data_IF_010283254986
#
_entry.id   IF_010283254986
#
_cell.length_a   1.000
_cell.length_b   1.000
_cell.length_c   1.000
_cell.angle_alpha   90.00
_cell.angle_beta   90.00
_cell.angle_gamma   90.00
#
_symmetry.space_group_name_H-M   'P 1'
#
loop_
_entity.id
_entity.type
_entity.pdbx_description
1 polymer ?
#
# COMPACT_ATOMS: atom_id res chain seq x y z
N UNK A 1 -27.65 14.85 -8.00
CA UNK A 1 -27.19 13.52 -8.56
C UNK A 1 -26.68 13.56 -9.99
N UNK A 2 -27.73 14.06 -11.55
CA UNK A 2 -27.30 14.47 -12.38
C UNK A 2 -25.98 15.38 -13.07
N UNK A 3 -25.24 15.63 -11.58
CA UNK A 3 -24.14 16.91 -11.69
C UNK A 3 -23.06 15.93 -11.30
N UNK A 4 -23.16 15.22 -10.43
CA UNK A 4 -22.28 14.54 -10.29
C UNK A 4 -21.83 13.15 -11.07
N UNK A 5 -23.02 12.50 -11.44
CA UNK A 5 -22.79 11.01 -13.15
C UNK A 5 -22.02 12.11 -13.69
N UNK A 6 -22.03 13.24 -13.90
CA UNK A 6 -21.78 14.00 -15.16
C UNK A 6 -19.97 14.24 -14.95
N UNK A 7 -19.78 14.44 -13.57
CA UNK A 7 -18.44 14.83 -13.02
C UNK A 7 -18.01 12.94 -13.54
N UNK A 8 -18.30 12.31 -12.95
CA UNK A 8 -17.59 10.78 -12.92
C UNK A 8 -17.62 10.05 -14.30
N UNK A 9 -18.61 10.87 -15.40
CA UNK A 9 -18.08 10.22 -16.49
C UNK A 9 -16.72 10.93 -17.07
N UNK A 10 -16.56 12.28 -16.66
CA UNK A 10 -15.28 13.00 -16.85
C UNK A 10 -13.94 12.29 -16.22
N UNK A 11 -14.44 11.89 -15.21
CA UNK A 11 -13.33 11.26 -14.32
C UNK A 11 -12.75 9.67 -15.04
N UNK A 12 -13.68 9.09 -15.88
CA UNK A 12 -13.63 8.15 -16.62
C UNK A 12 -12.59 8.55 -18.02
N UNK A 13 -12.60 9.60 -18.78
CA UNK A 13 -12.41 10.10 -19.74
C UNK A 13 -10.46 10.72 -19.47
N UNK A 14 -10.66 11.45 -17.79
CA UNK A 14 -9.38 11.78 -17.17
C UNK A 14 -8.41 10.55 -17.21
N UNK A 15 -8.49 9.65 -17.01
CA UNK A 15 -8.33 8.28 -16.22
C UNK A 15 -7.41 7.46 -17.79
N UNK A 16 -8.59 7.39 -18.84
CA UNK A 16 -7.93 6.97 -20.18
C UNK A 16 -7.03 8.31 -21.19
N UNK A 17 -6.44 8.94 -20.28
CA UNK A 17 -5.29 10.02 -21.03
C UNK A 17 -4.04 9.21 -21.26
N UNK A 18 -2.85 9.72 -22.11
CA UNK A 18 -1.87 8.90 -21.78
C UNK A 18 -1.23 9.56 -21.07
N UNK A 19 -1.61 10.96 -20.67
CA UNK A 19 -0.92 12.18 -19.28
C UNK A 19 -1.97 12.78 -18.81
N UNK A 20 -2.31 11.14 -17.61
CA UNK A 20 -3.17 11.66 -17.17
C UNK A 20 -2.63 12.64 -15.67
N UNK A 21 -3.88 13.67 -15.71
CA UNK A 21 -4.08 15.07 -14.61
C UNK A 21 -4.21 14.40 -13.08
N UNK A 22 -3.08 14.03 -12.32
CA UNK A 22 -3.39 13.39 -11.21
C UNK A 22 -4.14 14.33 -10.51
N UNK A 23 -4.10 15.62 -10.17
CA UNK A 23 -4.63 16.48 -9.47
C UNK A 23 -6.05 16.71 -9.76
N UNK A 24 -6.36 16.51 -10.88
CA UNK A 24 -7.58 17.07 -11.73
C UNK A 24 -8.53 15.81 -11.10
N UNK A 25 -8.12 14.63 -11.24
CA UNK A 25 -8.71 13.38 -10.42
C UNK A 25 -8.95 13.48 -9.48
N UNK A 26 -7.99 13.75 -8.80
CA UNK A 26 -7.97 14.15 -7.17
C UNK A 26 -9.18 14.95 -6.98
N UNK A 27 -9.14 16.02 -7.69
CA UNK A 27 -10.00 16.88 -6.80
C UNK A 27 -11.57 16.63 -7.81
N UNK A 28 -11.33 16.18 -8.86
CA UNK A 28 -13.05 15.55 -8.70
C UNK A 28 -13.38 14.20 -8.28
N UNK A 29 -12.88 13.03 -7.93
CA UNK A 29 -12.83 11.94 -6.89
C UNK A 29 -13.23 12.70 -5.82
N UNK A 30 -12.90 13.66 -5.10
CA UNK A 30 -12.79 14.16 -4.09
C UNK A 30 -14.44 14.91 -4.01
N UNK A 31 -14.55 15.54 -4.81
CA UNK A 31 -16.19 16.08 -5.33
C UNK A 31 -17.32 14.83 -5.50
N UNK A 32 -16.80 13.94 -6.19
CA UNK A 32 -17.80 12.77 -6.57
C UNK A 32 -18.32 11.58 -5.00
N UNK A 33 -17.57 11.80 -4.03
CA UNK A 33 -17.01 10.85 -3.00
C UNK A 33 -18.64 10.56 -2.86
N UNK A 34 -19.70 11.38 -2.34
CA UNK A 34 -20.62 11.16 -1.42
C UNK A 34 -21.32 10.24 -2.88
N UNK A 35 -21.53 10.28 -4.06
CA UNK A 35 -22.25 9.57 -4.61
C UNK A 35 -21.34 7.73 -4.92
N UNK A 36 -20.33 8.01 -5.02
CA UNK A 36 -19.51 6.66 -4.69
C UNK A 36 -19.81 5.88 -3.37
N UNK A 37 -19.77 6.59 -2.14
CA UNK A 37 -19.92 6.00 -0.99
C UNK A 37 -21.94 5.84 -0.66
N UNK A 38 -22.49 6.50 -1.47
CA UNK A 38 -23.80 6.02 -1.47
C UNK A 38 -23.77 4.48 -2.44
N UNK A 39 -23.05 4.59 -3.49
CA UNK A 39 -23.08 3.39 -4.87
C UNK A 39 -22.81 1.78 -3.71
N UNK A 40 -21.62 2.17 -3.16
CA UNK A 40 -20.98 1.36 -2.34
C UNK A 40 -21.57 0.53 -1.37
N UNK A 41 -22.23 1.49 -0.15
CA UNK A 41 -22.52 1.59 1.24
C UNK A 41 -23.95 0.68 0.99
N UNK A 42 -24.87 1.38 0.04
CA UNK A 42 -25.96 0.80 -0.63
C UNK A 42 -26.55 -0.34 -1.36
N UNK A 43 -25.33 -0.53 -2.36
CA UNK A 43 -25.40 -1.31 -3.18
C UNK A 43 -24.77 -2.57 -2.89
N UNK A 44 -23.67 -2.48 -2.01
CA UNK A 44 -22.23 -3.20 -1.81
C UNK A 44 -22.39 -4.26 -2.67
N UNK A 45 -22.01 -3.55 -4.10
CA UNK A 45 -21.71 -4.55 -5.22
C UNK A 45 -19.91 -4.71 -4.91
N UNK A 46 -19.32 -6.18 -6.03
CA UNK A 46 -18.10 -6.57 -5.80
C UNK A 46 -17.48 -5.62 -6.38
N UNK A 47 -16.39 -6.13 -5.80
CA UNK A 47 -14.93 -5.44 -6.29
C UNK A 47 -14.83 -4.61 -7.92
N UNK A 48 -14.76 -6.33 -8.43
CA UNK A 48 -15.00 -5.34 -10.36
C UNK A 48 -15.74 -4.45 -10.05
N UNK A 49 -17.03 -4.54 -10.44
CA UNK A 49 -17.73 -4.24 -10.55
C UNK A 49 -17.71 -2.32 -9.82
N UNK A 50 -17.15 -1.87 -8.89
CA UNK A 50 -16.54 -0.96 -8.18
C UNK A 50 -15.57 -0.16 -9.02
N UNK A 51 -14.66 -1.13 -9.77
CA UNK A 51 -13.58 -0.64 -10.26
C UNK A 51 -14.09 -0.73 -11.67
N UNK A 52 -15.07 -1.10 -12.45
CA UNK A 52 -15.88 -1.19 -13.70
C UNK A 52 -16.45 0.30 -13.55
N UNK A 53 -16.76 0.51 -12.29
CA UNK A 53 -17.68 2.00 -12.28
C UNK A 53 -16.92 3.23 -12.50
N UNK A 54 -15.74 2.70 -11.70
CA UNK A 54 -15.10 3.71 -10.71
C UNK A 54 -13.24 3.69 -11.03
N UNK A 55 -12.66 3.98 -12.55
CA UNK A 55 -11.53 3.23 -12.41
C UNK A 55 -10.57 3.96 -12.05
N UNK A 56 -10.74 5.20 -11.65
CA UNK A 56 -9.03 5.66 -10.78
C UNK A 56 -9.49 5.53 -9.78
N UNK A 57 -10.02 4.23 -9.12
CA UNK A 57 -9.78 3.46 -7.70
C UNK A 57 -8.36 2.35 -8.52
N UNK A 58 -8.44 2.61 -9.66
CA UNK A 58 -7.00 1.23 -9.66
C UNK A 58 -5.73 2.59 -9.78
N UNK A 59 -6.15 3.40 -9.58
CA UNK A 59 -4.41 4.10 -9.44
C UNK A 59 -4.54 4.16 -7.23
N UNK A 60 -3.24 3.77 -7.15
CA UNK A 60 -2.60 3.57 -5.91
C UNK A 60 -2.56 4.96 -5.11
N UNK A 61 -2.62 6.13 -5.70
CA UNK A 61 -2.90 7.42 -4.92
C UNK A 61 -4.16 7.38 -4.33
N UNK A 62 -5.05 7.08 -5.22
CA UNK A 62 -6.40 7.47 -5.02
C UNK A 62 -7.08 6.59 -4.17
N UNK A 63 -6.17 4.95 -4.02
CA UNK A 63 -6.62 4.39 -3.13
C UNK A 63 -6.73 5.16 -1.75
N UNK A 64 -5.57 5.54 -1.64
CA UNK A 64 -5.13 6.33 0.06
C UNK A 64 -5.71 7.54 0.11
N UNK A 65 -6.46 8.17 -0.80
CA UNK A 65 -7.24 9.06 -0.77
C UNK A 65 -8.80 8.68 -0.40
N UNK A 66 -9.01 7.46 -0.89
CA UNK A 66 -10.15 6.85 -0.76
C UNK A 66 -10.32 6.76 0.95
N UNK A 67 -9.37 5.74 1.27
CA UNK A 67 -8.98 5.70 2.72
C UNK A 67 -9.31 6.98 3.87
N UNK A 68 -8.20 7.91 3.29
CA UNK A 68 -8.73 9.20 3.97
C UNK A 68 -9.71 9.80 4.33
N UNK A 69 -10.66 9.55 3.08
CA UNK A 69 -12.22 10.30 2.98
C UNK A 69 -12.94 9.61 3.95
N UNK A 70 -12.39 8.20 4.12
CA UNK A 70 -13.70 7.11 4.87
C UNK A 70 -13.40 7.54 6.25
N UNK A 71 -12.02 7.63 6.71
CA UNK A 71 -11.61 7.17 8.05
C UNK A 71 -10.90 8.64 8.96
N UNK A 72 -10.51 9.55 7.49
CA UNK A 72 -9.55 10.66 8.34
C UNK A 72 -8.37 10.40 8.90
N UNK A 73 -8.13 9.29 7.87
CA UNK A 73 -6.74 8.85 8.36
C UNK A 73 -5.73 9.09 7.19
N UNK A 74 -4.30 9.09 7.46
CA UNK A 74 -3.33 9.04 6.56
C UNK A 74 -2.99 7.04 6.46
N UNK A 75 -3.45 6.48 5.29
CA UNK A 75 -3.30 4.87 4.98
C UNK A 75 -1.51 4.90 5.11
N UNK A 76 -0.46 5.77 4.32
CA UNK A 76 0.61 5.20 4.65
C UNK A 76 1.20 5.28 5.87
N UNK A 77 0.98 6.52 6.56
CA UNK A 77 1.37 6.58 7.78
C UNK A 77 1.60 5.98 8.61
N UNK A 78 -0.05 5.19 9.08
CA UNK A 78 -0.69 4.30 10.23
C UNK A 78 -0.01 3.10 9.53
N UNK A 79 -0.04 2.55 8.58
CA UNK A 79 0.60 1.15 7.97
C UNK A 79 2.08 0.83 8.45
N UNK A 80 2.39 1.99 8.47
CA UNK A 80 4.18 2.28 8.79
C UNK A 80 4.45 2.24 9.82
N UNK A 81 3.90 3.18 10.55
CA UNK A 81 3.72 3.44 12.46
C UNK A 81 3.63 1.83 12.76
N UNK A 82 2.28 1.12 12.39
CA UNK A 82 1.73 0.09 12.93
C UNK A 82 3.07 -1.20 12.41
N UNK A 83 3.50 -1.31 11.45
CA UNK A 83 4.26 -2.22 10.97
C UNK A 83 5.51 -2.53 11.94
N UNK A 84 5.96 -0.88 12.10
CA UNK A 84 7.21 -0.10 12.83
C UNK A 84 7.61 -0.66 14.05
N UNK A 85 5.97 -1.06 14.94
CA UNK A 85 5.63 -1.15 16.23
C UNK A 85 5.47 -2.80 16.43
N UNK A 86 4.85 -3.39 14.79
CA UNK A 86 5.11 -4.91 15.37
C UNK A 86 5.81 -5.36 14.92
N UNK A 87 7.03 -4.75 14.05
CA UNK A 87 8.34 -5.27 13.36
C UNK A 87 9.25 -6.63 14.12
N UNK A 88 9.65 -6.15 15.56
CA UNK A 88 10.68 -6.44 16.43
C UNK A 88 9.32 -8.19 17.07
N UNK A 89 8.54 -7.74 17.16
CA UNK A 89 7.78 -8.87 17.67
C UNK A 89 7.85 -9.80 16.66
N UNK A 90 7.54 -9.81 15.30
CA UNK A 90 7.10 -10.46 14.15
C UNK A 90 8.51 -11.23 13.57
N UNK A 91 9.57 -10.56 13.89
CA UNK A 91 11.04 -10.71 14.05
C UNK A 91 11.51 -12.11 14.93
N UNK A 92 10.74 -11.95 15.80
CA UNK A 92 11.23 -13.03 17.15
C UNK A 92 10.75 -14.16 16.39
N UNK A 93 9.32 -14.10 16.30
CA UNK A 93 8.58 -14.78 16.02
C UNK A 93 9.14 -16.05 14.35
N UNK A 94 9.40 -14.73 13.55
CA UNK A 94 10.00 -15.50 12.29
C UNK A 94 11.43 -16.13 12.79
N UNK A 95 11.81 -15.87 13.64
CA UNK A 95 13.26 -16.67 14.06
C UNK A 95 12.97 -17.65 14.96
N UNK A 96 12.49 -18.11 15.79
CA UNK A 96 11.55 -19.23 16.33
C UNK A 96 11.08 -20.11 15.29
N UNK A 97 10.22 -19.53 14.28
CA UNK A 97 9.95 -20.92 12.86
C UNK A 97 11.14 -20.90 12.30
N UNK A 98 12.03 -20.12 11.93
CA UNK A 98 13.16 -20.18 11.32
C UNK A 98 14.26 -21.36 11.88
N UNK A 99 14.14 -21.64 12.92
CA UNK A 99 15.15 -22.54 13.65
C UNK A 99 14.46 -24.14 13.61
N UNK A 100 13.32 -24.25 12.80
CA UNK A 100 12.32 -25.34 12.56
C UNK A 100 13.06 -25.87 11.84
N UNK A 101 12.81 -27.46 11.23
CA UNK A 101 12.57 -28.07 9.84
C UNK A 101 11.95 -27.88 9.10
N UNK A 102 12.17 -27.65 7.33
CA UNK A 102 11.06 -27.16 6.31
C UNK A 102 11.64 -26.44 5.76
N UNK A 103 11.47 -26.43 4.12
CA UNK A 103 11.29 -25.97 2.97
C UNK A 103 11.06 -24.09 3.25
N UNK A 104 10.04 -23.88 4.17
CA UNK A 104 9.66 -22.63 4.57
C UNK A 104 10.19 -22.16 5.71
N UNK A 105 11.23 -22.52 6.57
CA UNK A 105 11.84 -22.72 7.82
C UNK A 105 13.45 -22.24 6.95
N UNK A 106 13.74 -22.82 5.88
CA UNK A 106 14.77 -22.65 5.13
C UNK A 106 14.94 -21.35 4.96
N UNK A 107 14.13 -20.76 4.39
CA UNK A 107 13.48 -19.64 3.33
C UNK A 107 13.36 -18.59 4.00
N UNK A 108 12.77 -18.42 5.40
CA UNK A 108 13.09 -17.66 6.28
C UNK A 108 14.31 -17.52 7.12
N UNK A 109 15.02 -18.48 7.14
CA UNK A 109 16.29 -18.19 7.63
C UNK A 109 17.44 -17.43 6.82
N UNK A 110 17.31 -17.67 5.57
CA UNK A 110 17.59 -17.53 4.31
C UNK A 110 17.23 -15.78 4.58
N UNK A 111 15.95 -15.05 4.61
CA UNK A 111 15.75 -13.65 4.97
C UNK A 111 16.36 -13.27 5.99
N UNK A 112 15.93 -13.92 7.06
CA UNK A 112 16.87 -12.98 8.51
C UNK A 112 18.27 -12.87 8.27
N UNK A 113 19.24 -13.97 7.48
CA UNK A 113 20.73 -14.05 7.72
C UNK A 113 20.74 -12.64 6.54
N UNK A 114 20.06 -12.12 5.59
CA UNK A 114 20.40 -11.28 4.70
C UNK A 114 19.85 -9.97 5.11
N UNK A 115 19.03 -10.09 6.45
CA UNK A 115 18.73 -9.00 7.15
C UNK A 115 19.91 -8.88 8.10
N UNK A 116 20.45 -9.76 8.95
CA UNK A 116 21.04 -9.31 9.99
C UNK A 116 22.30 -8.91 9.50
N UNK A 117 22.98 -9.65 8.40
CA UNK A 117 24.15 -8.49 7.42
C UNK A 117 23.78 -7.07 7.26
N UNK A 118 22.38 -6.90 6.56
CA UNK A 118 22.23 -5.46 6.74
C UNK A 118 22.84 -4.44 7.65
N UNK A 119 22.17 -4.80 8.71
CA UNK A 119 22.17 -4.22 10.08
C UNK A 119 23.66 -3.96 10.97
N UNK A 120 24.49 -4.91 10.22
CA UNK A 120 25.91 -4.95 10.45
C UNK A 120 27.27 -3.85 9.86
N UNK A 121 26.88 -3.91 8.45
CA UNK A 121 27.47 -2.76 7.16
C UNK A 121 26.61 -1.20 7.45
N UNK A 122 25.54 -1.00 8.46
CA UNK A 122 25.18 1.06 8.44
C UNK A 122 25.90 1.22 9.16
N UNK A 123 26.63 2.59 8.45
CA UNK A 123 27.31 3.92 8.88
C UNK A 123 26.25 4.10 9.90
N UNK A 124 24.88 4.24 9.62
CA UNK A 124 23.81 5.11 10.44
C UNK A 124 23.68 5.51 11.94
N UNK A 125 24.16 6.72 12.01
CA UNK A 125 24.00 6.67 13.52
C UNK A 125 23.21 5.87 14.24
N UNK A 126 23.09 5.51 15.89
CA UNK A 126 21.97 4.91 16.23
C UNK A 126 20.88 6.00 16.93
N UNK A 127 19.91 6.29 15.73
CA UNK A 127 18.70 6.79 16.13
C UNK A 127 18.26 5.62 16.88
N UNK A 128 18.32 5.94 18.35
CA UNK A 128 17.29 5.22 19.34
C UNK A 128 15.83 4.40 19.44
N UNK A 129 15.87 3.59 19.33
CA UNK A 129 14.94 2.90 18.90
C UNK A 129 13.06 3.31 17.98
N UNK A 130 14.19 3.88 16.78
CA UNK A 130 13.27 3.59 15.74
C UNK A 130 13.40 2.43 15.32
N UNK A 131 12.04 1.78 14.86
CA UNK A 131 12.44 0.29 13.92
C UNK A 131 12.36 0.86 12.73
N UNK A 132 12.81 0.70 11.21
CA UNK A 132 13.00 0.76 10.13
C UNK A 132 12.52 0.05 9.61
N UNK A 133 11.37 -0.51 9.13
CA UNK A 133 10.64 -1.57 8.51
C UNK A 133 11.32 -1.56 6.94
N UNK A 134 12.27 -2.48 6.55
CA UNK A 134 12.63 -2.49 5.28
C UNK A 134 11.66 -3.60 4.53
N UNK A 135 10.89 -3.25 3.67
CA UNK A 135 10.07 -3.90 2.41
C UNK A 135 10.61 -4.43 1.50
N UNK A 136 11.03 -5.89 2.02
CA UNK A 136 11.80 -6.55 0.71
C UNK A 136 10.64 -6.63 -0.15
N UNK A 137 10.98 -6.95 -1.30
CA UNK A 137 9.90 -7.07 -2.42
C UNK A 137 10.67 -8.35 -3.00
N UNK A 138 10.12 -9.24 -3.17
CA UNK A 138 10.91 -10.21 -3.23
C UNK A 138 10.29 -10.99 -4.55
N UNK A 139 10.94 -10.82 -5.95
CA UNK A 139 10.26 -11.00 -7.18
C UNK A 139 10.51 -12.46 -7.92
N UNK A 140 10.00 -13.06 -8.11
CA UNK A 140 10.41 -14.49 -8.84
C UNK A 140 11.53 -14.02 -10.04
N UNK A 141 11.71 -13.61 -10.40
CA UNK A 141 12.91 -12.88 -11.20
C UNK A 141 14.21 -12.49 -11.59
N UNK A 142 13.94 -11.75 -9.92
CA UNK A 142 15.45 -11.55 -9.49
C UNK A 142 16.01 -11.84 -8.51
N UNK A 143 17.34 -12.21 -8.77
CA UNK A 143 18.34 -13.04 -7.56
C UNK A 143 18.53 -11.98 -6.79
N UNK A 144 18.33 -10.60 -6.53
CA UNK A 144 18.39 -9.70 -5.67
C UNK A 144 17.07 -9.17 -5.39
N UNK A 145 16.83 -8.64 -3.63
CA UNK A 145 15.96 -8.06 -3.33
C UNK A 145 16.04 -6.60 -3.63
N UNK A 146 14.55 -5.79 -3.68
CA UNK A 146 14.73 -4.84 -4.80
C UNK A 146 14.40 -3.89 -3.16
N UNK A 147 14.88 -2.48 -2.91
CA UNK A 147 14.72 -1.84 -1.74
C UNK A 147 13.57 -0.50 -1.91
N UNK A 148 12.66 -1.13 -1.58
CA UNK A 148 11.31 -0.25 -1.60
C UNK A 148 12.05 2.04 -1.32
N UNK A 149 12.21 2.81 -2.09
CA UNK A 149 12.02 3.50 -1.77
C UNK A 149 11.06 4.78 -1.70
N UNK A 150 10.18 5.33 -0.79
CA UNK A 150 9.06 6.06 -0.09
C UNK A 150 9.21 7.40 -1.25
N UNK A 151 8.09 7.98 -1.73
CA UNK A 151 8.22 8.66 -2.62
C UNK A 151 7.96 10.08 -1.60
#
# INVERSE_FOLDING_TARGET
>A
MASLERQRLEIIKEVQKTEETLPLIDRMMQTTFVLRRQEVVTNRPPVRDILERWPALHLESQVYAEFQRITNQNLPNIFYEELDRHTLCLMTLYRQRASKTGKTSDALADILMIHDLQVEDSDEPDVGDAPVAILIVISDDTEKPIHFKPI
#
